data_IF_390987606667
#
_entry.id   IF_390987606667
#
_cell.length_a   1.000
_cell.length_b   1.000
_cell.length_c   1.000
_cell.angle_alpha   90.00
_cell.angle_beta   90.00
_cell.angle_gamma   90.00
#
_symmetry.space_group_name_H-M   'P 1'
#
loop_
_entity.id
_entity.type
_entity.pdbx_description
1 polymer ?
#
# COMPACT_ATOMS: atom_id res chain seq x y z
N UNK A 1 16.76 -28.22 40.12
CA UNK A 1 15.15 -27.48 39.36
C UNK A 1 16.52 -25.65 39.22
N UNK A 2 16.77 -25.89 38.04
CA UNK A 2 18.42 -25.07 37.64
C UNK A 2 17.87 -24.62 35.58
N UNK A 3 17.35 -25.98 35.28
CA UNK A 3 17.50 -25.96 33.80
C UNK A 3 15.99 -25.18 32.96
N UNK A 4 14.97 -25.05 33.90
CA UNK A 4 13.59 -24.49 33.79
C UNK A 4 13.97 -22.73 33.33
N UNK A 5 14.59 -22.10 34.35
CA UNK A 5 14.42 -20.60 34.48
C UNK A 5 15.81 -20.50 32.83
N UNK A 6 16.39 -20.51 32.44
CA UNK A 6 17.21 -20.19 31.32
C UNK A 6 16.41 -20.45 29.98
N UNK A 7 15.66 -21.26 29.85
CA UNK A 7 14.85 -21.68 28.57
C UNK A 7 13.63 -20.36 28.34
N UNK A 8 13.10 -20.10 29.91
CA UNK A 8 11.92 -18.73 29.65
C UNK A 8 12.76 -17.46 29.21
N UNK A 9 14.04 -17.25 29.55
CA UNK A 9 14.88 -15.63 29.37
C UNK A 9 15.25 -15.97 27.63
N UNK A 10 15.25 -16.56 27.41
CA UNK A 10 16.22 -16.87 25.82
C UNK A 10 14.84 -16.45 24.84
N UNK A 11 13.33 -17.21 25.01
CA UNK A 11 12.28 -16.72 24.18
C UNK A 11 11.57 -15.44 24.18
N UNK A 12 12.20 -14.26 25.21
CA UNK A 12 11.68 -13.11 25.46
C UNK A 12 13.01 -12.11 24.36
N UNK A 13 13.63 -12.98 25.01
CA UNK A 13 14.62 -12.19 23.48
C UNK A 13 14.98 -12.12 22.03
N UNK A 14 14.01 -13.24 21.41
CA UNK A 14 14.31 -13.46 20.18
C UNK A 14 12.62 -12.63 19.78
N UNK A 15 12.21 -12.11 20.44
CA UNK A 15 10.63 -11.36 20.03
C UNK A 15 10.54 -9.89 19.66
N UNK A 16 11.89 -9.55 19.78
CA UNK A 16 11.95 -7.44 19.83
C UNK A 16 12.54 -7.57 18.40
N UNK A 17 12.90 -8.53 17.56
CA UNK A 17 13.99 -8.58 16.69
C UNK A 17 12.87 -8.61 15.23
N UNK A 18 11.15 -8.63 15.41
CA UNK A 18 11.03 -8.76 14.33
C UNK A 18 9.65 -7.74 13.96
N UNK A 19 10.08 -6.51 14.28
CA UNK A 19 9.25 -5.34 13.64
C UNK A 19 10.02 -3.87 13.26
N UNK A 20 10.47 -4.37 12.22
CA UNK A 20 10.72 -2.90 11.15
C UNK A 20 9.58 -2.89 10.32
N UNK A 21 8.56 -2.01 10.84
CA UNK A 21 7.60 -1.67 10.13
C UNK A 21 8.21 -0.98 8.77
N UNK A 22 7.54 -1.05 7.55
CA UNK A 22 8.58 -0.26 6.51
C UNK A 22 7.78 1.00 6.18
N UNK A 23 8.74 1.91 6.36
CA UNK A 23 8.50 3.30 6.67
C UNK A 23 8.05 3.82 5.06
N UNK A 24 6.95 3.65 4.81
CA UNK A 24 6.69 4.38 3.57
C UNK A 24 6.14 5.77 3.53
N UNK A 25 6.82 6.36 2.99
CA UNK A 25 6.79 8.00 2.48
C UNK A 25 5.77 8.41 1.49
N UNK A 26 4.92 8.78 1.96
CA UNK A 26 3.65 9.60 1.19
C UNK A 26 4.41 10.49 0.20
N UNK A 27 5.19 11.41 0.02
CA UNK A 27 5.49 11.77 -0.83
C UNK A 27 6.21 10.89 -1.64
N UNK A 28 7.01 9.89 -1.40
CA UNK A 28 8.10 9.13 -2.81
C UNK A 28 6.75 8.46 -3.75
N UNK A 29 5.60 8.16 -3.02
CA UNK A 29 4.45 7.38 -3.98
C UNK A 29 3.92 8.24 -4.31
N UNK A 30 3.32 9.75 -4.14
CA UNK A 30 2.93 10.40 -5.00
C UNK A 30 3.70 10.86 -6.18
N UNK A 31 5.05 11.07 -6.21
CA UNK A 31 5.92 11.15 -6.57
C UNK A 31 6.07 10.11 -7.71
N UNK A 32 5.70 8.96 -8.01
CA UNK A 32 5.72 7.78 -8.89
C UNK A 32 4.52 8.12 -9.65
N UNK A 33 3.33 8.17 -8.93
CA UNK A 33 1.96 8.77 -9.24
C UNK A 33 2.03 9.78 -10.30
N UNK A 34 2.50 10.97 -9.67
CA UNK A 34 3.00 12.29 -10.39
C UNK A 34 3.45 11.85 -12.00
N UNK A 35 4.73 10.93 -12.19
CA UNK A 35 4.90 10.87 -13.08
C UNK A 35 4.59 9.81 -13.97
N UNK A 36 3.98 8.93 -13.42
CA UNK A 36 4.05 7.74 -14.21
C UNK A 36 2.25 7.31 -14.63
N UNK A 37 1.26 7.96 -13.74
CA UNK A 37 -0.30 7.58 -14.01
C UNK A 37 -0.83 8.94 -14.19
N UNK A 38 -0.96 10.29 -13.68
CA UNK A 38 -1.28 11.62 -13.80
C UNK A 38 -1.35 11.95 -15.44
N UNK A 39 -0.59 11.66 -15.79
CA UNK A 39 -0.39 11.83 -17.89
C UNK A 39 -1.91 10.95 -18.36
N UNK A 40 -2.19 10.31 -17.70
CA UNK A 40 -4.24 9.92 -18.16
C UNK A 40 -5.20 9.90 -16.84
N UNK A 41 -4.62 9.87 -15.79
CA UNK A 41 -5.58 9.56 -14.59
C UNK A 41 -5.15 10.84 -13.25
N UNK A 42 -5.83 11.71 -14.02
CA UNK A 42 -5.60 13.05 -13.32
C UNK A 42 -7.48 14.05 -13.89
N UNK A 43 -7.75 14.87 -13.13
CA UNK A 43 -9.09 15.55 -12.88
C UNK A 43 -9.31 16.21 -14.08
N UNK A 44 -8.46 16.25 -15.07
CA UNK A 44 -8.88 17.19 -16.62
C UNK A 44 -9.43 15.87 -17.34
N UNK A 45 -8.42 14.91 -17.27
CA UNK A 45 -8.15 13.86 -18.42
C UNK A 45 -9.26 12.69 -18.47
N UNK A 46 -8.92 12.76 -16.73
CA UNK A 46 -9.97 11.03 -16.07
C UNK A 46 -10.04 9.65 -16.97
N UNK A 47 -9.07 9.71 -17.42
CA UNK A 47 -9.58 8.40 -18.12
C UNK A 47 -9.40 6.71 -17.71
N UNK A 48 -11.24 6.43 -17.98
CA UNK A 48 -11.90 5.62 -16.99
C UNK A 48 -12.40 5.94 -15.79
N UNK A 49 -12.86 7.38 -15.97
CA UNK A 49 -13.30 7.88 -14.82
C UNK A 49 -12.69 8.70 -13.95
N UNK A 50 -11.42 7.74 -13.91
CA UNK A 50 -10.59 7.58 -12.42
C UNK A 50 -9.25 9.01 -12.63
N UNK A 51 -9.47 9.41 -11.11
CA UNK A 51 -8.11 10.60 -10.85
C UNK A 51 -7.65 10.42 -9.70
N UNK A 52 -6.28 9.71 -9.52
CA UNK A 52 -4.96 9.80 -8.88
C UNK A 52 -3.99 11.00 -7.33
N UNK A 53 -4.85 11.88 -8.36
CA UNK A 53 -4.22 13.56 -7.88
C UNK A 53 -4.41 13.64 -6.05
N UNK A 54 -5.21 13.39 -5.76
CA UNK A 54 -5.74 13.29 -4.36
C UNK A 54 -5.90 12.11 -3.80
N UNK A 55 -6.06 11.44 -2.48
CA UNK A 55 -6.53 10.57 -1.99
C UNK A 55 -8.10 10.03 -2.00
N UNK A 56 -9.02 11.54 -1.70
CA UNK A 56 -10.28 11.14 -1.77
C UNK A 56 -10.87 10.78 -3.68
N UNK A 57 -9.80 11.22 -4.47
CA UNK A 57 -10.37 10.97 -5.77
C UNK A 57 -10.16 9.47 -5.67
N UNK A 58 -8.91 9.33 -5.72
CA UNK A 58 -8.67 7.85 -5.61
C UNK A 58 -9.44 6.68 -5.08
N UNK A 59 -9.90 6.84 -3.19
CA UNK A 59 -10.80 6.55 -3.09
C UNK A 59 -12.33 6.04 -3.42
N UNK A 60 -13.12 7.22 -4.29
CA UNK A 60 -14.21 7.14 -4.82
C UNK A 60 -13.51 6.47 -6.08
N UNK A 61 -12.58 6.48 -6.77
CA UNK A 61 -12.08 5.50 -7.86
C UNK A 61 -12.92 6.13 -9.47
N UNK A 62 -13.08 5.04 -10.06
CA UNK A 62 -13.74 5.85 -11.64
C UNK A 62 -14.80 4.62 -11.99
N UNK A 63 -14.92 4.82 -13.10
CA UNK A 63 -16.17 3.49 -13.80
C UNK A 63 -16.05 2.33 -13.68
N UNK A 64 -15.40 1.50 -12.91
CA UNK A 64 -15.26 0.23 -11.96
C UNK A 64 -14.87 0.19 -11.20
N UNK A 65 -15.59 1.71 -10.00
CA UNK A 65 -15.71 1.47 -8.46
C UNK A 65 -14.07 2.07 -7.84
N UNK A 66 -14.26 1.58 -6.61
CA UNK A 66 -13.43 2.30 -6.26
C UNK A 66 -11.79 1.44 -6.39
N UNK A 67 -10.84 2.50 -6.80
CA UNK A 67 -9.45 2.17 -6.88
C UNK A 67 -8.90 2.00 -5.75
N UNK A 68 -8.52 2.70 -4.71
CA UNK A 68 -8.52 1.65 -3.07
C UNK A 68 -9.32 1.44 -2.41
N UNK A 69 -8.54 0.77 -1.67
CA UNK A 69 -9.49 0.85 0.64
C UNK A 69 -8.74 0.82 1.09
N UNK A 70 -8.95 1.59 1.66
CA UNK A 70 -8.18 2.10 3.13
C UNK A 70 -7.77 0.99 3.56
N UNK A 71 -6.67 0.55 4.16
CA UNK A 71 -6.15 -0.43 5.32
C UNK A 71 -5.62 -1.90 4.54
N UNK A 72 -6.22 -1.69 3.11
CA UNK A 72 -6.89 -3.47 2.71
C UNK A 72 -6.21 -3.01 0.90
N UNK A 73 -4.67 -3.54 1.04
CA UNK A 73 -4.14 -3.45 -0.29
C UNK A 73 -4.26 -4.25 -1.03
N UNK A 74 -4.58 -5.82 -0.37
CA UNK A 74 -5.12 -6.66 -1.22
C UNK A 74 -6.47 -6.75 -1.87
N UNK A 75 -7.10 -6.09 -1.54
CA UNK A 75 -8.87 -5.46 -2.32
C UNK A 75 -8.82 -4.51 -3.38
N UNK A 76 -7.60 -3.64 -3.17
CA UNK A 76 -7.52 -2.09 -4.27
C UNK A 76 -7.36 -2.77 -5.13
N UNK A 77 -8.61 -1.89 -5.97
CA UNK A 77 -7.48 -2.31 -7.56
C UNK A 77 -6.61 -2.02 -8.12
N UNK A 78 -6.16 -0.78 -7.88
CA UNK A 78 -4.93 0.11 -8.14
C UNK A 78 -3.79 -1.10 -7.87
N UNK A 79 -3.88 -1.70 -6.92
CA UNK A 79 -2.96 -2.60 -6.26
C UNK A 79 -2.67 -3.71 -7.14
N UNK A 80 -3.91 -4.49 -7.29
CA UNK A 80 -4.37 -5.63 -8.12
C UNK A 80 -3.34 -5.38 -9.98
N UNK A 81 -4.06 -3.95 -10.00
CA UNK A 81 -3.52 -3.36 -11.56
C UNK A 81 -2.09 -3.12 -11.58
N UNK A 82 -0.73 -2.96 -10.72
CA UNK A 82 0.12 -3.08 -10.46
C UNK A 82 0.97 -4.11 -10.30
N UNK A 83 0.51 -5.14 -9.99
CA UNK A 83 0.94 -6.65 -9.63
C UNK A 83 0.50 -7.55 -10.21
N UNK A 84 -0.20 -7.13 -11.49
CA UNK A 84 -0.52 -7.69 -12.54
C UNK A 84 1.08 -8.09 -13.21
N UNK A 85 1.51 -8.79 -13.45
CA UNK A 85 2.74 -9.16 -14.50
C UNK A 85 2.33 -8.67 -15.83
N UNK A 86 0.86 -8.95 -16.53
CA UNK A 86 0.96 -8.43 -17.45
C UNK A 86 1.17 -9.96 -19.20
N UNK A 87 0.36 -9.95 -19.00
CA UNK A 87 1.11 -11.14 -20.22
C UNK A 87 1.96 -10.75 -21.69
#
# INVERSE_FOLDING_TARGET
>A
MTRCRYVLAFVLFTSSLAAEEAKVHPAQAMGLLKTQCLGCHNAEKKKGGLSLETRDLTLKGGENGAAMVAGDADHSALIKALSDPGD
#
